data_IF_842765056030
#
_entry.id   IF_842765056030
#
_cell.length_a   1.000
_cell.length_b   1.000
_cell.length_c   1.000
_cell.angle_alpha   90.00
_cell.angle_beta   90.00
_cell.angle_gamma   90.00
#
_symmetry.space_group_name_H-M   'P 1'
#
loop_
_entity.id
_entity.type
_entity.pdbx_description
1 polymer ?
#
# COMPACT_ATOMS: atom_id res chain seq x y z
N UNK A 1 18.08 -4.71 -13.46
CA UNK A 1 17.79 -3.76 -12.28
C UNK A 1 16.71 -3.11 -12.87
N UNK A 2 16.63 -2.47 -14.14
CA UNK A 2 15.30 -1.82 -14.35
C UNK A 2 14.42 -2.34 -14.94
N UNK A 3 14.59 -3.77 -15.21
CA UNK A 3 13.18 -4.57 -15.33
C UNK A 3 12.04 -4.81 -14.48
N UNK A 4 12.86 -4.85 -13.00
CA UNK A 4 12.17 -5.31 -11.78
C UNK A 4 11.53 -3.85 -11.41
N UNK A 5 11.79 -3.18 -11.65
CA UNK A 5 12.04 -1.75 -10.77
C UNK A 5 10.81 -1.09 -10.52
N UNK A 6 9.47 -1.73 -10.96
CA UNK A 6 8.16 -1.12 -11.35
C UNK A 6 7.13 -2.48 -10.85
N UNK A 7 7.72 -3.77 -10.73
CA UNK A 7 6.98 -4.88 -10.73
C UNK A 7 6.78 -5.10 -9.25
N UNK A 8 5.84 -5.33 -9.17
CA UNK A 8 4.91 -5.59 -7.85
C UNK A 8 4.76 -6.86 -7.30
N UNK A 9 5.79 -6.87 -6.02
CA UNK A 9 5.33 -8.53 -5.52
C UNK A 9 3.93 -9.04 -5.13
N UNK A 10 3.49 -10.01 -5.50
CA UNK A 10 2.22 -10.43 -5.44
C UNK A 10 2.48 -11.70 -4.43
N UNK A 11 1.39 -11.50 -3.22
CA UNK A 11 1.39 -11.87 -1.82
C UNK A 11 1.35 -13.19 -1.89
N UNK A 12 1.93 -14.23 -2.75
CA UNK A 12 1.50 -15.47 -2.86
C UNK A 12 1.06 -16.44 -1.80
N UNK A 13 1.61 -16.38 -0.23
CA UNK A 13 1.30 -16.49 1.11
C UNK A 13 -0.52 -16.39 1.18
N UNK A 14 -0.96 -15.40 0.65
CA UNK A 14 -2.40 -15.39 0.59
C UNK A 14 -3.21 -16.60 -0.36
N UNK A 15 -2.54 -17.33 -1.16
CA UNK A 15 -2.96 -18.91 -1.78
C UNK A 15 -3.25 -19.95 -0.81
N UNK A 16 -2.10 -19.65 0.88
CA UNK A 16 -2.81 -21.05 1.82
C UNK A 16 -2.04 -22.20 1.57
N UNK A 17 -1.29 -22.38 0.35
CA UNK A 17 -0.36 -23.54 0.49
C UNK A 17 0.53 -23.15 0.11
N UNK A 18 1.33 -24.28 -0.29
CA UNK A 18 2.93 -24.42 -1.68
C UNK A 18 2.33 -24.84 -2.50
N UNK A 19 1.48 -24.30 -3.39
CA UNK A 19 0.69 -24.97 -4.43
C UNK A 19 1.49 -24.31 -5.52
N UNK A 20 2.28 -23.49 -5.78
CA UNK A 20 2.82 -22.67 -7.06
C UNK A 20 4.48 -23.37 -6.88
N UNK A 21 5.21 -22.98 -8.31
CA UNK A 21 6.16 -23.24 -8.34
C UNK A 21 6.86 -21.32 -8.28
N UNK A 22 7.65 -21.45 -7.28
CA UNK A 22 8.00 -19.89 -7.42
C UNK A 22 9.49 -19.92 -8.40
N UNK A 23 9.50 -18.65 -9.43
CA UNK A 23 10.72 -18.97 -10.51
C UNK A 23 11.25 -17.53 -10.01
N UNK A 24 10.51 -16.50 -9.93
CA UNK A 24 11.41 -15.25 -8.97
C UNK A 24 10.44 -14.73 -8.45
N UNK A 25 11.05 -15.18 -6.86
CA UNK A 25 10.76 -14.88 -5.81
C UNK A 25 11.97 -13.67 -4.84
N UNK A 26 11.25 -12.21 -4.66
CA UNK A 26 11.94 -10.92 -4.22
C UNK A 26 11.43 -11.62 -2.64
N UNK A 27 12.91 -10.79 -2.21
CA UNK A 27 12.71 -10.68 -0.58
C UNK A 27 11.92 -9.56 -0.44
N UNK A 28 11.21 -9.83 0.72
CA UNK A 28 9.73 -8.73 1.31
C UNK A 28 11.49 -8.17 2.33
N UNK A 29 10.64 -6.90 2.78
CA UNK A 29 11.37 -5.81 3.69
C UNK A 29 11.58 -6.95 5.24
N UNK A 30 12.31 -6.23 5.90
CA UNK A 30 12.80 -6.93 7.20
C UNK A 30 11.54 -7.53 8.21
N UNK A 31 10.73 -6.43 8.43
CA UNK A 31 9.23 -6.54 9.44
C UNK A 31 8.76 -7.42 9.03
N UNK A 32 8.21 -7.69 7.54
CA UNK A 32 7.15 -8.46 6.83
C UNK A 32 7.19 -9.68 6.64
N UNK A 33 8.61 -10.20 5.86
CA UNK A 33 8.36 -11.53 5.73
C UNK A 33 8.02 -12.26 4.96
N UNK A 34 6.73 -11.22 4.06
CA UNK A 34 5.53 -12.13 3.46
C UNK A 34 6.51 -12.88 2.21
N UNK A 35 5.79 -14.07 1.92
CA UNK A 35 6.37 -15.17 0.86
C UNK A 35 5.55 -14.14 -0.55
N UNK A 36 6.81 -13.55 -1.12
CA UNK A 36 6.28 -12.62 -2.48
C UNK A 36 6.54 -14.08 -3.68
N UNK A 37 6.02 -13.24 -5.16
CA UNK A 37 6.35 -14.00 -5.88
C UNK A 37 6.61 -12.52 -7.18
N UNK A 38 7.21 -12.69 -8.12
CA UNK A 38 7.42 -11.61 -9.24
C UNK A 38 7.07 -12.56 -10.84
N UNK A 39 7.15 -13.83 -10.77
CA UNK A 39 6.78 -14.22 -11.58
C UNK A 39 6.91 -16.08 -10.80
N UNK A 40 5.84 -16.48 -11.16
CA UNK A 40 5.56 -18.26 -11.03
C UNK A 40 4.79 -19.42 -12.08
N UNK A 41 4.35 -20.31 -12.18
CA UNK A 41 3.66 -21.22 -12.59
C UNK A 41 2.46 -21.94 -11.34
N UNK A 42 1.69 -22.04 -11.48
CA UNK A 42 0.80 -23.08 -10.66
C UNK A 42 -0.34 -23.65 -12.18
N UNK A 43 -1.44 -24.65 -11.92
CA UNK A 43 -2.13 -25.24 -12.42
C UNK A 43 -3.75 -24.82 -11.69
N UNK A 44 -4.58 -24.46 -12.74
CA UNK A 44 -5.86 -24.41 -12.72
C UNK A 44 -6.62 -24.83 -12.98
N UNK A 45 -7.11 -26.16 -12.35
CA UNK A 45 -8.28 -26.82 -13.06
C UNK A 45 -7.22 -27.65 -13.50
N UNK A 46 -7.31 -27.79 -15.17
CA UNK A 46 -6.68 -29.17 -16.35
C UNK A 46 -6.08 -27.67 -16.52
N UNK A 47 -6.02 -26.34 -16.82
CA UNK A 47 -5.00 -25.48 -17.17
C UNK A 47 -3.59 -25.30 -16.80
N UNK A 48 -2.30 -24.74 -17.51
CA UNK A 48 -1.15 -24.67 -16.76
C UNK A 48 -1.16 -23.26 -16.88
N UNK A 49 -0.74 -22.47 -15.81
CA UNK A 49 -0.76 -21.10 -15.60
C UNK A 49 0.34 -20.53 -15.71
N UNK A 50 1.42 -19.40 -16.50
CA UNK A 50 2.44 -18.90 -15.87
C UNK A 50 1.82 -17.61 -15.75
N UNK A 51 2.33 -16.77 -14.25
CA UNK A 51 1.79 -15.19 -13.81
C UNK A 51 2.89 -15.08 -13.30
N UNK A 52 3.25 -13.45 -14.14
CA UNK A 52 4.14 -12.45 -13.47
C UNK A 52 3.53 -11.11 -13.55
N UNK A 53 4.04 -10.40 -12.60
CA UNK A 53 3.81 -8.79 -12.12
C UNK A 53 5.38 -8.15 -13.01
N UNK A 54 6.05 -8.90 -13.35
CA UNK A 54 6.78 -7.78 -14.19
C UNK A 54 6.59 -7.60 -15.79
N UNK A 55 6.57 -6.08 -15.82
CA UNK A 55 5.88 -5.41 -17.22
C UNK A 55 7.20 -6.12 -18.48
N UNK A 56 6.28 -6.42 -19.24
CA UNK A 56 7.13 -7.54 -20.24
C UNK A 56 6.71 -6.37 -21.45
N UNK A 57 5.99 -5.28 -21.76
CA UNK A 57 5.59 -4.65 -22.29
C UNK A 57 6.68 -3.21 -22.45
N UNK A 58 7.45 -3.59 -21.47
CA UNK A 58 8.67 -2.52 -21.69
C UNK A 58 9.64 -2.44 -22.67
N UNK A 59 9.41 -0.99 -23.02
CA UNK A 59 10.51 -1.11 -24.80
C UNK A 59 12.06 -1.22 -24.51
N UNK A 60 12.12 -2.18 -23.78
CA UNK A 60 14.15 -2.24 -23.44
C UNK A 60 14.28 -4.16 -24.03
N UNK A 61 15.59 -3.84 -24.36
CA UNK A 61 16.40 -5.66 -24.81
C UNK A 61 15.56 -6.67 -24.01
N UNK A 62 16.16 -6.31 -22.50
CA UNK A 62 15.89 -7.03 -21.13
C UNK A 62 14.58 -7.34 -21.26
N UNK A 63 13.47 -7.01 -21.29
CA UNK A 63 11.84 -7.17 -21.09
C UNK A 63 11.53 -8.04 -22.59
N UNK A 64 11.78 -7.68 -23.42
CA UNK A 64 11.82 -8.82 -24.61
C UNK A 64 12.72 -10.03 -24.42
N UNK A 65 13.62 -9.81 -24.17
CA UNK A 65 14.47 -11.23 -24.01
C UNK A 65 13.79 -12.25 -22.63
N UNK A 66 13.11 -11.64 -21.41
CA UNK A 66 12.90 -12.38 -20.79
C UNK A 66 11.11 -12.27 -21.50
N UNK A 67 10.36 -11.87 -21.96
CA UNK A 67 9.06 -12.27 -22.58
C UNK A 67 9.35 -13.29 -23.83
N UNK A 68 10.34 -13.47 -24.34
CA UNK A 68 10.85 -14.52 -25.30
C UNK A 68 10.91 -15.68 -24.75
N UNK A 69 12.00 -15.67 -23.86
CA UNK A 69 12.07 -16.72 -22.94
C UNK A 69 11.04 -17.12 -22.01
N UNK A 70 9.98 -17.13 -21.65
CA UNK A 70 8.98 -17.86 -20.55
C UNK A 70 7.63 -18.15 -22.00
N UNK A 71 7.67 -17.36 -23.01
CA UNK A 71 7.17 -18.13 -23.95
C UNK A 71 7.93 -19.39 -24.74
N UNK A 72 9.30 -19.13 -24.65
CA UNK A 72 9.42 -20.55 -25.37
C UNK A 72 9.46 -21.55 -24.00
N UNK A 73 9.83 -21.26 -22.66
CA UNK A 73 9.67 -22.20 -21.71
C UNK A 73 7.97 -23.03 -22.00
N UNK A 74 6.99 -21.88 -21.82
CA UNK A 74 5.70 -22.33 -21.36
C UNK A 74 5.08 -22.98 -23.27
N UNK A 75 6.06 -23.17 -24.28
CA UNK A 75 5.89 -24.34 -25.16
C UNK A 75 6.43 -25.55 -25.58
N UNK A 76 7.71 -25.38 -24.32
CA UNK A 76 8.48 -26.65 -24.18
C UNK A 76 7.60 -27.97 -22.87
N UNK A 77 8.18 -29.06 -23.45
CA UNK A 77 7.59 -30.11 -22.49
C UNK A 77 8.30 -29.85 -20.67
N UNK A 78 9.06 -29.09 -21.02
CA UNK A 78 9.44 -28.80 -18.95
C UNK A 78 8.55 -27.61 -18.66
N UNK A 79 7.64 -27.20 -19.23
CA UNK A 79 6.44 -26.66 -18.44
C UNK A 79 5.03 -27.26 -18.13
N UNK A 80 5.59 -27.84 -17.03
CA UNK A 80 4.70 -28.90 -16.17
C UNK A 80 4.50 -28.41 -15.00
N UNK A 81 3.26 -27.45 -14.33
CA UNK A 81 3.44 -27.06 -13.32
C UNK A 81 3.08 -28.31 -12.48
N UNK A 82 3.44 -28.27 -11.16
CA UNK A 82 2.73 -29.42 -10.31
C UNK A 82 1.22 -28.88 -9.11
N UNK A 83 1.68 -27.52 -9.09
CA UNK A 83 1.15 -27.19 -7.45
C UNK A 83 -0.61 -27.17 -8.83
N UNK A 84 -1.22 -26.93 -7.87
CA UNK A 84 -3.02 -26.82 -8.16
C UNK A 84 -3.38 -25.78 -7.19
N UNK A 85 -4.08 -24.34 -7.81
CA UNK A 85 -4.50 -23.31 -7.46
C UNK A 85 -5.91 -23.14 -7.92
N UNK A 86 -7.19 -23.11 -6.81
CA UNK A 86 -8.55 -22.75 -7.40
C UNK A 86 -8.55 -21.35 -8.34
N UNK A 87 -9.53 -21.22 -8.68
CA UNK A 87 -9.95 -20.00 -9.25
C UNK A 87 -9.63 -19.09 -8.21
N UNK A 88 -10.21 -19.16 -7.21
CA UNK A 88 -11.14 -18.37 -5.91
C UNK A 88 -9.67 -18.07 -5.27
N UNK A 89 -8.56 -18.77 -5.05
CA UNK A 89 -7.51 -18.37 -4.46
C UNK A 89 -6.72 -17.66 -5.17
N UNK A 90 -6.41 -17.84 -6.56
CA UNK A 90 -6.16 -16.92 -7.80
C UNK A 90 -6.35 -15.63 -7.36
N UNK A 91 -7.86 -15.50 -7.51
CA UNK A 91 -8.68 -13.93 -7.55
C UNK A 91 -7.98 -13.36 -6.24
N UNK A 92 -7.92 -14.63 -5.31
CA UNK A 92 -7.62 -13.58 -3.57
C UNK A 92 -6.26 -12.66 -3.91
N UNK A 93 -5.66 -12.91 -4.88
CA UNK A 93 -4.11 -11.87 -5.23
C UNK A 93 -4.57 -10.53 -6.04
N UNK A 94 -5.48 -10.62 -6.09
CA UNK A 94 -5.94 -9.12 -6.66
C UNK A 94 -7.36 -8.51 -6.13
N UNK A 95 -7.42 -9.07 -5.02
CA UNK A 95 -8.84 -8.82 -4.60
C UNK A 95 -8.25 -7.89 -3.48
N UNK A 96 -8.68 -6.41 -3.49
CA UNK A 96 -8.50 -5.61 -2.55
C UNK A 96 -9.61 -5.75 -1.86
N UNK A 97 -9.59 -5.48 -0.42
CA UNK A 97 -10.91 -6.06 0.56
C UNK A 97 -11.02 -4.58 0.92
N UNK A 98 -12.04 -4.01 -0.11
CA UNK A 98 -12.60 -2.64 -0.03
C UNK A 98 -13.81 -2.50 0.81
N UNK A 99 -13.14 -2.64 2.20
CA UNK A 99 -14.56 -2.81 3.11
C UNK A 99 -15.15 -1.10 2.78
N UNK A 100 -14.54 -0.29 2.55
CA UNK A 100 -14.77 1.40 2.50
C UNK A 100 -16.10 1.26 0.99
N UNK A 101 -15.70 0.42 -0.51
CA UNK A 101 -16.92 0.04 -0.93
C UNK A 101 -18.01 -0.62 -0.75
N UNK A 102 -17.92 -1.65 0.17
CA UNK A 102 -18.54 -2.79 0.85
C UNK A 102 -19.42 -2.16 1.72
N UNK A 103 -19.21 -1.08 2.09
CA UNK A 103 -20.25 -0.27 3.43
C UNK A 103 -20.70 0.88 2.64
N UNK A 104 -20.11 1.06 1.38
CA UNK A 104 -20.84 2.52 0.77
C UNK A 104 -20.40 3.89 1.43
N UNK A 105 -19.28 3.71 1.86
CA UNK A 105 -18.61 4.76 2.79
C UNK A 105 -18.44 6.00 2.16
N UNK A 106 -18.77 7.34 2.58
CA UNK A 106 -18.51 8.85 1.84
C UNK A 106 -18.34 9.49 2.72
N UNK A 107 -17.05 9.99 2.04
CA UNK A 107 -16.47 11.02 2.70
C UNK A 107 -17.03 12.48 2.08
N UNK A 108 -16.96 13.17 3.31
CA UNK A 108 -18.28 14.82 3.63
C UNK A 108 -17.36 16.29 2.40
N UNK A 109 -16.26 15.15 1.73
CA UNK A 109 -15.46 16.09 0.67
C UNK A 109 -15.04 15.55 -0.17
N UNK A 110 -15.49 15.77 -1.40
CA UNK A 110 -15.93 14.90 -2.65
C UNK A 110 -14.59 15.14 -3.40
N UNK A 111 -13.37 16.17 -2.86
CA UNK A 111 -12.47 15.73 -3.23
C UNK A 111 -11.24 14.71 -2.66
N UNK A 112 -11.69 14.84 -1.32
CA UNK A 112 -10.96 13.45 -0.60
C UNK A 112 -11.40 12.03 -1.01
N UNK A 113 -12.15 11.51 -2.21
CA UNK A 113 -12.90 10.48 -2.31
C UNK A 113 -12.08 9.29 -2.85
N UNK A 114 -10.60 10.03 -3.41
CA UNK A 114 -9.62 8.78 -3.68
C UNK A 114 -8.87 7.78 -2.38
N UNK A 115 -9.31 8.92 -1.05
CA UNK A 115 -8.44 8.10 0.28
C UNK A 115 -9.48 6.61 0.33
N UNK A 116 -10.75 6.60 -0.36
CA UNK A 116 -11.82 5.42 0.29
C UNK A 116 -11.88 4.60 -1.21
N UNK A 117 -10.97 4.31 -2.02
CA UNK A 117 -11.07 3.77 -3.10
C UNK A 117 -9.97 2.18 -3.38
N UNK A 118 -9.64 2.35 -2.19
CA UNK A 118 -8.95 0.80 -2.10
C UNK A 118 -7.96 1.00 -2.60
N UNK A 119 -7.54 1.73 -3.90
CA UNK A 119 -5.76 1.97 -4.89
C UNK A 119 -4.75 2.63 -3.81
N UNK A 120 -3.73 1.16 -3.82
CA UNK A 120 -2.29 2.30 -2.99
C UNK A 120 -2.37 2.88 -4.14
N UNK A 121 -2.06 3.39 -5.03
CA UNK A 121 -1.23 4.22 -6.20
C UNK A 121 -2.38 5.72 -6.07
N UNK A 122 -3.22 5.46 -6.02
CA UNK A 122 -4.09 6.96 -5.86
C UNK A 122 -3.80 7.48 -4.72
N UNK A 123 -3.80 8.77 -4.65
CA UNK A 123 -3.42 10.02 -3.33
C UNK A 123 -3.90 11.00 -3.43
N UNK A 124 -4.50 11.54 -2.03
CA UNK A 124 -5.06 12.91 -2.02
C UNK A 124 -3.95 14.06 -1.68
N UNK A 125 -3.94 15.06 -1.90
CA UNK A 125 -2.89 16.29 -1.77
C UNK A 125 -3.61 17.17 -0.78
N UNK A 126 -3.42 17.39 0.62
CA UNK A 126 -4.43 18.40 1.12
C UNK A 126 -3.58 19.72 0.96
N UNK A 127 -4.15 20.90 0.55
CA UNK A 127 -4.01 21.81 0.12
C UNK A 127 -4.36 22.74 1.40
N UNK A 128 -4.75 22.57 2.09
CA UNK A 128 -5.27 23.36 3.65
C UNK A 128 -4.15 22.58 4.36
N UNK A 129 -4.35 24.27 5.61
CA UNK A 129 -2.65 24.15 6.61
C UNK A 129 -3.71 23.30 7.83
N UNK A 130 -2.74 22.48 8.58
CA UNK A 130 -3.03 21.73 9.77
C UNK A 130 -3.25 22.76 10.92
N UNK A 131 -4.51 21.94 11.92
CA UNK A 131 -5.00 20.55 11.54
C UNK A 131 -6.40 20.28 10.48
N UNK A 132 -6.29 19.35 9.69
CA UNK A 132 -7.29 19.07 8.96
C UNK A 132 -8.36 17.69 8.87
N UNK A 133 -9.56 18.11 9.01
CA UNK A 133 -10.56 17.17 9.54
C UNK A 133 -11.85 17.05 8.62
N UNK A 134 -11.73 15.73 8.51
CA UNK A 134 -12.86 15.56 7.26
C UNK A 134 -13.80 14.13 8.14
N UNK A 135 -15.08 13.72 7.68
CA UNK A 135 -16.03 12.85 8.12
C UNK A 135 -16.26 11.86 6.74
N UNK A 136 -16.05 10.35 7.47
CA UNK A 136 -16.15 9.66 6.55
C UNK A 136 -17.67 8.84 6.86
N UNK A 137 -18.26 8.64 6.29
CA UNK A 137 -19.74 8.26 7.02
C UNK A 137 -20.29 7.44 5.78
N UNK A 138 -21.16 5.98 6.41
CA UNK A 138 -21.78 4.86 6.25
C UNK A 138 -23.37 5.04 6.12
N UNK A 139 -24.24 4.74 5.78
CA UNK A 139 -25.42 4.55 5.29
C UNK A 139 -26.53 4.17 6.76
N UNK A 140 -25.44 3.31 7.32
CA UNK A 140 -26.19 2.41 8.66
C UNK A 140 -24.76 2.27 9.34
N UNK A 141 -25.11 2.33 10.59
CA UNK A 141 -24.24 2.22 11.70
C UNK A 141 -23.52 0.81 12.14
N UNK A 142 -22.12 0.88 12.14
CA UNK A 142 -21.04 -0.48 12.47
C UNK A 142 -20.62 -0.46 13.24
N UNK A 143 -20.14 -1.86 14.08
CA UNK A 143 -19.58 -1.92 15.05
C UNK A 143 -17.94 -1.57 14.29
N UNK A 144 -17.48 -0.22 14.75
CA UNK A 144 -15.91 0.11 14.60
C UNK A 144 -15.00 -0.35 15.32
N UNK A 145 -13.99 -1.36 15.27
CA UNK A 145 -12.96 -1.27 16.01
C UNK A 145 -11.16 -0.44 15.80
N UNK A 146 -11.01 -0.13 14.47
CA UNK A 146 -10.12 0.81 14.07
C UNK A 146 -10.47 1.05 12.49
N UNK A 147 -9.17 1.72 12.43
CA UNK A 147 -8.95 2.42 10.45
C UNK A 147 -7.79 1.72 10.63
N UNK A 148 -7.43 1.23 9.28
CA UNK A 148 -6.01 0.98 7.89
C UNK A 148 -5.69 2.24 7.57
N UNK A 149 -4.57 2.78 8.24
CA UNK A 149 -4.56 4.07 6.85
C UNK A 149 -3.17 3.72 5.79
N UNK A 150 -3.56 3.66 4.90
CA UNK A 150 -2.46 3.32 3.90
C UNK A 150 -1.54 5.01 3.64
N UNK A 151 -0.11 4.49 3.72
CA UNK A 151 0.60 5.92 3.31
C UNK A 151 0.43 6.07 1.84
N UNK A 152 0.80 7.34 1.02
CA UNK A 152 1.04 6.94 0.12
C UNK A 152 2.50 6.05 -0.43
N UNK A 153 1.90 5.83 -1.68
CA UNK A 153 3.32 4.91 -1.72
C UNK A 153 4.32 4.65 -3.15
N UNK A 154 3.57 5.70 -3.89
CA UNK A 154 4.01 6.26 -5.12
C UNK A 154 5.05 7.37 -5.19
N UNK A 155 5.83 7.95 -3.93
CA UNK A 155 6.74 9.00 -3.54
C UNK A 155 7.92 8.67 -2.37
N UNK A 156 9.21 8.73 -2.84
CA UNK A 156 10.40 8.27 -2.69
C UNK A 156 10.90 9.04 -1.46
N UNK A 157 9.92 10.45 -1.00
CA UNK A 157 9.97 11.57 0.02
C UNK A 157 9.52 11.60 1.07
N UNK A 158 8.37 10.27 1.03
CA UNK A 158 7.13 10.25 1.97
C UNK A 158 6.81 11.88 2.30
N UNK A 159 6.59 12.76 1.08
CA UNK A 159 6.21 13.92 1.32
C UNK A 159 4.53 13.78 1.84
N UNK A 160 4.06 14.69 2.87
CA UNK A 160 2.77 14.65 3.43
C UNK A 160 2.53 13.68 4.13
N UNK A 161 3.46 12.42 4.61
CA UNK A 161 2.78 11.30 5.68
C UNK A 161 2.37 11.46 6.73
N UNK A 162 1.18 11.48 7.10
CA UNK A 162 0.67 11.75 8.49
C UNK A 162 1.75 11.44 9.62
N UNK A 163 1.66 11.59 10.72
CA UNK A 163 2.64 11.75 11.53
C UNK A 163 1.39 11.93 12.98
N UNK A 164 0.93 12.77 13.10
CA UNK A 164 0.10 12.78 14.37
C UNK A 164 -1.20 13.00 13.99
N UNK A 165 -2.55 12.09 14.53
CA UNK A 165 -3.49 12.41 14.58
C UNK A 165 -4.50 12.28 15.29
N UNK A 166 -5.81 12.49 15.19
CA UNK A 166 -6.88 12.24 16.05
C UNK A 166 -8.23 11.70 15.63
N UNK A 167 -8.80 10.78 15.98
CA UNK A 167 -9.97 9.93 15.32
C UNK A 167 -11.38 10.30 16.62
N UNK A 168 -12.33 10.66 16.07
CA UNK A 168 -13.70 10.74 16.70
C UNK A 168 -14.93 10.15 16.01
N UNK A 169 -15.41 9.68 16.61
CA UNK A 169 -16.92 8.58 16.52
C UNK A 169 -18.44 9.69 16.70
N UNK A 170 -19.33 9.90 15.86
CA UNK A 170 -20.31 10.37 16.34
C UNK A 170 -21.14 9.33 17.49
N UNK A 171 -21.31 9.76 18.32
CA UNK A 171 -21.87 9.05 19.19
C UNK A 171 -23.02 9.53 20.59
N UNK A 172 -24.44 9.43 20.26
CA UNK A 172 -25.13 10.19 20.95
C UNK A 172 -25.43 11.31 21.15
N UNK A 173 -25.11 12.07 19.52
CA UNK A 173 -25.12 13.10 18.68
C UNK A 173 -24.62 13.91 19.42
N UNK A 174 -22.71 13.41 19.90
CA UNK A 174 -21.89 14.71 20.29
C UNK A 174 -20.42 13.72 19.29
N UNK A 175 -19.40 14.40 19.25
CA UNK A 175 -18.33 14.00 18.80
C UNK A 175 -17.48 13.47 19.68
N UNK A 176 -17.32 11.90 19.91
CA UNK A 176 -16.33 11.73 21.29
C UNK A 176 -14.93 10.89 20.63
N UNK A 177 -14.20 11.29 21.38
CA UNK A 177 -12.60 11.12 21.01
C UNK A 177 -12.53 9.59 21.06
N UNK A 178 -12.19 8.46 19.92
CA UNK A 178 -12.16 7.00 20.59
C UNK A 178 -10.54 6.71 19.91
N UNK A 179 -9.40 7.55 18.99
CA UNK A 179 -8.09 7.73 19.58
C UNK A 179 -7.46 8.92 19.29
N UNK A 180 -6.13 8.74 20.05
CA UNK A 180 -5.31 9.99 19.11
C UNK A 180 -3.70 9.61 19.31
N UNK A 181 -3.27 9.36 18.22
CA UNK A 181 -1.92 9.11 18.51
C UNK A 181 -0.91 9.76 17.41
N UNK A 182 0.36 8.73 16.80
CA UNK A 182 1.63 8.98 16.55
C UNK A 182 1.70 7.42 15.25
N UNK A 183 2.04 8.30 14.23
CA UNK A 183 2.51 7.03 13.26
C UNK A 183 4.08 7.12 13.17
N UNK A 184 4.70 6.10 12.72
CA UNK A 184 6.02 6.02 12.18
C UNK A 184 5.88 6.44 10.76
N UNK A 185 7.13 7.11 10.19
CA UNK A 185 7.72 7.02 8.69
C UNK A 185 7.91 5.88 8.40
N UNK A 186 6.71 4.95 7.30
CA UNK A 186 7.20 4.25 6.62
C UNK A 186 6.03 3.60 5.50
N UNK A 187 6.11 3.08 4.11
CA UNK A 187 5.01 2.93 3.63
C UNK A 187 4.21 1.61 3.61
N UNK A 188 4.45 1.35 4.57
CA UNK A 188 3.49 0.64 5.73
C UNK A 188 2.32 0.61 5.82
N UNK A 189 0.93 -0.02 5.68
CA UNK A 189 -0.19 0.03 6.40
C UNK A 189 0.04 0.29 7.99
N UNK A 190 -0.84 1.31 8.37
CA UNK A 190 -1.27 1.33 9.62
C UNK A 190 -2.26 0.98 9.94
N UNK A 191 -2.13 0.13 11.25
CA UNK A 191 -3.55 -0.16 11.86
C UNK A 191 -3.41 0.53 13.25
N UNK A 192 -4.79 1.60 12.97
CA UNK A 192 -4.80 2.23 14.01
C UNK A 192 -6.08 1.95 15.09
N UNK A 193 -5.94 1.10 15.75
CA UNK A 193 -6.80 0.46 16.67
C UNK A 193 -7.66 1.43 17.77
N UNK A 194 -8.55 1.84 17.91
CA UNK A 194 -9.43 2.42 19.11
C UNK A 194 -9.41 1.77 20.42
N UNK A 195 -9.59 2.70 21.20
CA UNK A 195 -9.39 2.41 22.56
C UNK A 195 -10.94 1.49 22.76
N UNK A 196 -11.83 1.45 21.80
CA UNK A 196 -13.17 0.72 22.44
C UNK A 196 -13.45 0.69 21.44
N UNK A 197 -14.44 -0.59 21.04
CA UNK A 197 -15.20 -0.56 19.69
C UNK A 197 -16.19 0.21 20.17
N UNK A 198 -17.17 0.22 18.81
CA UNK A 198 -17.66 1.80 18.78
C UNK A 198 -18.90 1.60 17.70
N UNK A 199 -20.42 1.41 18.06
CA UNK A 199 -21.42 1.03 16.82
C UNK A 199 -21.55 3.20 16.75
N UNK A 200 -21.19 3.20 15.30
CA UNK A 200 -21.09 4.58 14.67
C UNK A 200 -21.21 4.38 13.25
N UNK A 201 -22.36 5.23 12.58
CA UNK A 201 -22.15 5.68 10.87
C UNK A 201 -21.05 6.52 10.72
N UNK A 202 -20.59 7.32 11.70
CA UNK A 202 -19.74 8.85 11.08
C UNK A 202 -18.43 8.34 11.94
N UNK A 203 -17.52 8.97 11.24
CA UNK A 203 -15.82 8.68 12.21
C UNK A 203 -15.80 9.94 11.51
N UNK A 204 -15.10 10.54 12.38
CA UNK A 204 -14.26 11.93 11.98
C UNK A 204 -12.47 11.94 12.25
N UNK A 205 -12.08 11.81 10.77
CA UNK A 205 -10.32 12.03 10.93
C UNK A 205 -10.25 13.41 11.10
N UNK A 206 -9.14 13.70 11.84
CA UNK A 206 -7.86 14.54 11.79
C UNK A 206 -6.76 15.05 11.23
N UNK A 207 -6.35 15.11 10.57
CA UNK A 207 -4.55 15.10 10.60
C UNK A 207 -4.19 15.92 10.75
N UNK A 208 -3.34 15.81 12.29
CA UNK A 208 -3.03 17.16 13.64
C UNK A 208 -1.54 17.36 12.81
N UNK A 209 -0.65 16.81 12.03
CA UNK A 209 0.56 17.62 11.46
C UNK A 209 0.61 15.72 10.69
N UNK A 210 2.24 16.28 9.66
CA UNK A 210 2.72 15.37 8.88
C UNK A 210 4.30 15.23 9.46
N UNK A 211 5.48 14.71 8.54
CA UNK A 211 6.77 14.29 8.82
C UNK A 211 7.27 15.75 7.93
N UNK A 212 6.46 15.93 6.81
CA UNK A 212 7.26 17.15 6.27
C UNK A 212 6.23 18.48 6.20
N UNK A 213 6.45 19.48 6.33
CA UNK A 213 5.31 20.80 6.51
C UNK A 213 4.95 21.05 5.07
N UNK A 214 3.55 21.24 5.05
CA UNK A 214 2.99 21.63 4.05
C UNK A 214 3.95 22.64 3.13
N UNK A 215 4.22 22.46 1.66
CA UNK A 215 5.15 23.04 0.47
C UNK A 215 6.58 23.02 1.10
N UNK A 216 7.12 21.84 1.79
CA UNK A 216 8.36 21.53 2.14
C UNK A 216 8.58 20.15 1.57
N UNK A 217 9.75 20.13 0.65
CA UNK A 217 9.91 18.57 0.50
C UNK A 217 10.71 17.79 1.64
N UNK A 218 10.25 16.45 1.30
CA UNK A 218 10.87 15.36 2.65
C UNK A 218 12.25 15.48 2.72
N UNK A 219 12.46 15.25 4.06
CA UNK A 219 14.40 15.17 4.56
C UNK A 219 15.22 14.64 2.98
N UNK A 220 14.91 13.50 2.77
CA UNK A 220 15.47 13.05 1.49
C UNK A 220 14.90 13.68 0.18
N UNK A 221 16.03 13.56 -0.50
CA UNK A 221 15.89 13.72 -2.19
C UNK A 221 16.91 13.43 -2.91
N UNK A 222 16.72 12.68 -4.15
CA UNK A 222 17.63 11.80 -4.83
C UNK A 222 17.92 13.01 -5.90
N UNK A 223 19.46 12.77 -6.03
CA UNK A 223 19.57 13.92 -7.09
C UNK A 223 20.38 12.99 -7.79
N UNK A 224 20.78 13.40 -9.39
CA UNK A 224 21.90 12.56 -10.13
C UNK A 224 22.99 11.88 -9.34
N UNK A 225 23.39 12.79 -8.43
CA UNK A 225 24.14 11.85 -7.67
C UNK A 225 24.45 11.08 -6.42
N UNK A 226 22.98 10.95 -6.32
CA UNK A 226 22.83 10.10 -5.09
C UNK A 226 21.62 10.59 -4.11
N UNK A 227 22.07 10.55 -2.75
CA UNK A 227 20.50 10.82 -1.41
C UNK A 227 21.44 11.96 -0.98
N UNK A 228 20.56 13.18 -0.75
CA UNK A 228 20.68 13.92 0.46
C UNK A 228 19.93 14.26 1.31
N UNK A 229 20.02 14.94 2.07
CA UNK A 229 19.05 15.61 3.16
C UNK A 229 19.11 17.02 2.82
N UNK A 230 17.87 17.64 2.33
CA UNK A 230 17.75 19.35 2.59
C UNK A 230 17.03 19.68 3.99
N UNK A 231 18.15 20.84 4.33
CA UNK A 231 18.31 21.42 5.30
C UNK A 231 16.85 22.05 5.71
N UNK A 232 16.19 22.42 5.05
CA UNK A 232 14.68 22.41 5.34
C UNK A 232 13.84 22.07 6.10
N UNK A 233 14.46 20.91 7.08
CA UNK A 233 13.48 20.04 7.66
C UNK A 233 14.23 18.76 8.46
N UNK A 234 15.11 19.71 9.00
CA UNK A 234 15.69 18.55 10.38
C UNK A 234 15.24 18.29 11.44
N UNK A 235 14.21 19.29 11.86
CA UNK A 235 13.39 19.53 13.18
C UNK A 235 12.16 18.32 12.61
N UNK A 236 11.57 18.19 11.86
CA UNK A 236 10.62 16.88 11.45
C UNK A 236 10.82 15.01 11.81
N UNK A 237 12.27 15.21 10.99
CA UNK A 237 12.89 13.89 11.50
C UNK A 237 14.72 14.09 11.78
N UNK A 238 14.70 14.56 13.09
CA UNK A 238 16.37 14.60 13.77
C UNK A 238 17.09 13.69 13.89
N UNK A 239 16.42 12.41 13.44
CA UNK A 239 17.56 10.98 13.68
C UNK A 239 18.08 11.19 12.17
N UNK A 240 17.63 11.69 11.02
CA UNK A 240 18.51 11.49 9.76
C UNK A 240 19.67 12.59 9.65
N UNK A 241 19.50 13.38 10.50
CA UNK A 241 20.59 14.44 10.30
C UNK A 241 21.95 14.18 10.51
N UNK A 242 22.94 13.93 9.68
CA UNK A 242 24.17 13.68 9.40
C UNK A 242 24.16 12.00 8.84
N UNK A 243 23.18 11.64 8.42
CA UNK A 243 23.00 10.17 8.00
C UNK A 243 22.85 9.64 6.61
N UNK A 244 23.90 10.63 6.28
CA UNK A 244 24.00 10.82 4.14
C UNK A 244 25.18 9.55 3.88
N UNK A 245 24.37 8.84 3.36
CA UNK A 245 25.43 7.51 2.49
C UNK A 245 26.26 8.05 1.66
N UNK A 246 27.28 7.80 2.64
CA UNK A 246 28.91 8.15 1.81
C UNK A 246 29.02 7.26 0.12
#
# INVERSE_FOLDING_TARGET
QSLIENARGLRVEKLGCDCITNLVQPIDEWNRNDKMSLLFECQVGTARLMMTSINLEQDTPQAAALKKSILSYMKSDAFEPQGQVSWKQLSSLFEINDVMKELDAKIDDDSLSACLDGNPQTFVRLTGGYPYSFIIQTPQKHDISGILYMPRQNHREHEGELRSYLIEAWLDGTWKRVQKGKLSSSYEPKRITFLHEVYTDRIRFTALDTFSAPGKSCFWAMEPDGWYQKEADTTANPEFKGQLPQ
#
